data_IF_561725763312
#
_entry.id   IF_561725763312
#
_cell.length_a   1.000
_cell.length_b   1.000
_cell.length_c   1.000
_cell.angle_alpha   90.00
_cell.angle_beta   90.00
_cell.angle_gamma   90.00
#
_symmetry.space_group_name_H-M   'P 1'
#
loop_
_entity.id
_entity.type
_entity.pdbx_description
1 polymer ?
#
# COMPACT_ATOMS: atom_id res chain seq x y z
N UNK A 1 -9.70 -8.48 8.12
CA UNK A 1 -8.97 -9.45 9.46
C UNK A 1 -10.28 -8.65 10.61
N UNK A 2 -10.17 -9.25 11.78
CA UNK A 2 -10.94 -8.58 13.11
C UNK A 2 -9.73 -7.86 14.11
N UNK A 3 -10.31 -7.34 14.29
CA UNK A 3 -9.34 -6.47 15.67
C UNK A 3 -8.82 -7.12 16.76
N UNK A 4 -9.46 -8.41 16.94
CA UNK A 4 -8.70 -9.28 17.77
C UNK A 4 -7.33 -10.25 16.69
N UNK A 5 -7.12 -10.30 16.17
CA UNK A 5 -6.32 -10.76 14.98
C UNK A 5 -5.00 -10.07 14.85
N UNK A 6 -5.50 -8.04 14.94
CA UNK A 6 -4.73 -7.31 14.76
C UNK A 6 -3.91 -7.05 15.90
N UNK A 7 -4.65 -7.47 17.27
CA UNK A 7 -4.17 -7.60 18.59
C UNK A 7 -3.47 -8.23 19.26
N UNK A 8 -2.87 -9.49 18.35
CA UNK A 8 -1.71 -10.37 18.57
C UNK A 8 -0.54 -9.65 17.69
N UNK A 9 -0.38 -8.14 17.20
CA UNK A 9 0.83 -7.79 16.99
C UNK A 9 1.19 -6.54 16.94
N UNK A 10 0.12 -5.74 18.07
CA UNK A 10 0.49 -4.43 18.46
C UNK A 10 -0.51 -3.71 19.59
N UNK A 11 -0.31 -2.93 19.88
CA UNK A 11 -1.44 -2.40 20.84
C UNK A 11 -2.89 -1.75 19.80
N UNK A 12 -3.93 -2.09 19.77
CA UNK A 12 -4.73 -1.69 19.38
C UNK A 12 -4.72 -0.31 19.98
N UNK A 13 -4.68 0.73 19.26
CA UNK A 13 -4.94 2.02 19.93
C UNK A 13 -5.68 2.39 18.93
N UNK A 14 -6.59 3.68 19.44
CA UNK A 14 -8.25 4.45 18.71
C UNK A 14 -7.64 5.93 18.89
N UNK A 15 -7.35 6.30 17.74
CA UNK A 15 -7.35 8.63 17.82
C UNK A 15 -8.71 8.84 18.74
N UNK A 16 -8.33 10.02 18.78
CA UNK A 16 -9.68 10.63 19.46
C UNK A 16 -10.60 11.26 18.54
N UNK A 17 -10.68 10.18 17.11
CA UNK A 17 -11.55 10.52 15.98
C UNK A 17 -12.02 9.14 16.03
N UNK A 18 -11.87 8.04 16.98
CA UNK A 18 -12.25 6.76 16.53
C UNK A 18 -11.51 5.62 15.67
N UNK A 19 -10.66 6.53 14.72
CA UNK A 19 -9.94 5.37 13.83
C UNK A 19 -8.90 4.38 14.43
N UNK A 20 -8.61 3.64 13.88
CA UNK A 20 -7.28 2.30 14.87
C UNK A 20 -5.62 3.22 14.25
N UNK A 21 -5.26 3.22 14.95
CA UNK A 21 -3.88 3.93 15.32
C UNK A 21 -3.19 2.42 14.42
N UNK A 22 -2.97 2.41 13.30
CA UNK A 22 -2.63 1.26 12.04
C UNK A 22 -0.90 1.13 12.25
N UNK A 23 -0.16 2.28 12.54
CA UNK A 23 1.28 2.55 12.97
C UNK A 23 1.84 2.00 13.81
N UNK A 24 0.68 1.37 15.15
CA UNK A 24 1.71 0.40 16.15
C UNK A 24 1.25 -0.93 15.82
N UNK A 25 0.63 -1.69 14.69
CA UNK A 25 0.42 -2.82 14.18
C UNK A 25 1.51 -3.35 13.61
N UNK A 26 2.45 -4.34 13.97
CA UNK A 26 3.78 -4.83 13.26
C UNK A 26 3.09 -5.75 12.44
N UNK A 27 3.30 -4.93 11.45
CA UNK A 27 2.64 -6.03 10.17
C UNK A 27 2.97 -6.51 9.67
N UNK A 28 4.82 -6.15 9.24
CA UNK A 28 5.72 -7.16 9.06
C UNK A 28 5.84 -8.34 9.90
N UNK A 29 6.01 -8.35 11.13
CA UNK A 29 5.98 -9.67 11.70
C UNK A 29 4.24 -10.76 11.58
N UNK A 30 3.55 -10.00 11.65
CA UNK A 30 2.47 -10.30 11.52
C UNK A 30 2.22 -11.48 9.81
N UNK A 31 3.04 -10.89 8.72
CA UNK A 31 3.03 -11.42 7.34
C UNK A 31 3.85 -12.68 7.20
N UNK A 32 5.17 -12.12 8.01
CA UNK A 32 6.33 -13.29 8.79
C UNK A 32 5.42 -14.46 8.91
N UNK A 33 5.10 -14.27 10.21
CA UNK A 33 4.76 -15.85 11.08
C UNK A 33 3.56 -16.18 9.94
N UNK A 34 2.44 -15.45 9.61
CA UNK A 34 1.67 -16.28 8.12
C UNK A 34 2.20 -16.72 7.33
N UNK A 35 3.06 -16.32 6.84
CA UNK A 35 4.47 -17.05 5.77
C UNK A 35 4.72 -18.07 5.91
N UNK A 36 5.68 -18.10 7.37
CA UNK A 36 6.22 -19.18 7.88
C UNK A 36 5.08 -20.43 8.10
N UNK A 37 3.82 -20.25 8.81
CA UNK A 37 2.99 -21.04 8.87
C UNK A 37 2.78 -21.66 7.20
N UNK A 38 2.46 -20.79 6.26
CA UNK A 38 2.16 -21.72 5.37
C UNK A 38 3.57 -22.36 4.51
N UNK A 39 4.97 -22.21 4.83
CA UNK A 39 5.55 -22.82 4.43
C UNK A 39 5.90 -23.88 5.04
N UNK A 40 5.75 -24.37 6.19
CA UNK A 40 5.87 -25.14 7.36
C UNK A 40 4.58 -26.14 7.03
N UNK A 41 3.57 -25.55 6.48
CA UNK A 41 2.10 -26.97 5.50
C UNK A 41 2.92 -27.50 4.26
N UNK A 42 3.60 -26.59 4.03
CA UNK A 42 4.62 -27.18 2.60
C UNK A 42 5.75 -27.78 2.77
N UNK A 43 6.33 -28.45 4.14
CA UNK A 43 7.59 -28.47 5.08
C UNK A 43 8.56 -28.23 4.11
N UNK A 44 8.50 -26.71 3.51
CA UNK A 44 9.96 -25.56 3.95
C UNK A 44 9.69 -25.81 4.79
N UNK A 45 11.66 -25.59 4.88
CA UNK A 45 12.43 -24.65 6.15
C UNK A 45 13.16 -23.78 5.34
N UNK A 46 12.91 -22.08 5.99
CA UNK A 46 13.17 -21.48 5.40
C UNK A 46 13.29 -20.32 6.58
N UNK A 47 14.76 -19.15 6.80
CA UNK A 47 14.56 -18.41 7.38
C UNK A 47 14.19 -17.29 6.96
N UNK A 48 12.98 -16.62 7.68
CA UNK A 48 12.43 -15.46 7.57
C UNK A 48 12.49 -14.38 8.46
N UNK A 49 12.81 -13.10 7.51
CA UNK A 49 13.06 -11.85 8.62
C UNK A 49 12.05 -10.44 7.88
N UNK A 50 11.21 -10.24 8.60
CA UNK A 50 10.56 -8.96 8.28
C UNK A 50 12.02 -7.71 8.50
N UNK A 51 11.18 -6.83 6.91
CA UNK A 51 11.91 -5.25 7.35
C UNK A 51 11.61 -4.43 7.33
N UNK A 52 10.90 -3.47 7.75
CA UNK A 52 10.30 -2.26 7.41
C UNK A 52 11.35 -1.27 6.59
N UNK A 53 10.85 -0.99 5.61
CA UNK A 53 11.48 -0.10 4.32
C UNK A 53 10.71 0.78 4.51
N UNK A 54 10.86 1.93 5.06
CA UNK A 54 10.34 3.47 5.70
C UNK A 54 11.45 4.55 5.51
N UNK A 55 11.89 4.41 6.60
CA UNK A 55 12.79 6.06 6.87
C UNK A 55 14.35 5.79 5.65
N UNK A 56 14.83 4.67 5.09
CA UNK A 56 15.46 4.34 3.89
C UNK A 56 14.92 4.96 2.49
N UNK A 57 13.91 4.95 2.28
CA UNK A 57 13.21 5.23 0.83
C UNK A 57 12.64 6.71 0.92
N UNK A 58 12.66 7.35 2.23
CA UNK A 58 11.79 8.58 2.69
C UNK A 58 13.04 9.44 2.73
N UNK A 59 14.43 9.57 2.86
CA UNK A 59 15.67 10.06 3.40
C UNK A 59 16.53 10.07 2.23
N UNK A 60 15.97 9.43 0.87
CA UNK A 60 17.34 9.95 0.11
C UNK A 60 16.96 11.53 -0.03
N UNK A 61 17.74 12.07 -0.68
CA UNK A 61 17.94 13.15 -1.54
C UNK A 61 17.23 13.85 -2.10
N UNK A 62 16.62 14.91 -2.46
CA UNK A 62 15.16 15.01 -3.32
C UNK A 62 15.83 15.14 -4.66
N UNK A 63 14.97 14.66 -6.13
CA UNK A 63 15.39 14.78 -6.89
C UNK A 63 14.67 16.13 -7.68
N UNK A 64 15.72 16.95 -8.71
CA UNK A 64 14.52 17.66 -9.54
C UNK A 64 13.28 18.06 -9.66
N UNK A 65 12.31 16.63 -10.02
CA UNK A 65 11.08 16.92 -9.56
C UNK A 65 10.68 16.96 -8.23
N UNK A 66 11.03 16.94 -7.10
CA UNK A 66 10.13 16.98 -5.85
C UNK A 66 10.87 18.16 -5.67
N UNK A 67 11.74 18.84 -6.08
CA UNK A 67 12.25 20.34 -5.53
C UNK A 67 11.09 21.18 -6.40
N UNK A 68 10.82 20.90 -7.69
CA UNK A 68 9.47 21.74 -8.41
C UNK A 68 8.49 21.69 -7.73
N UNK A 69 8.35 20.42 -7.73
CA UNK A 69 6.85 20.33 -7.26
C UNK A 69 6.71 20.67 -6.24
N UNK A 70 7.14 20.57 -4.87
CA UNK A 70 7.08 21.00 -3.40
C UNK A 70 7.42 22.14 -3.49
N UNK A 71 8.25 23.12 -4.21
CA UNK A 71 8.09 24.89 -4.66
C UNK A 71 6.75 25.13 -5.04
N UNK A 72 6.33 24.43 -5.82
CA UNK A 72 5.00 25.26 -6.78
C UNK A 72 3.78 24.42 -5.87
N UNK A 73 3.62 23.53 -4.79
CA UNK A 73 3.09 23.11 -3.97
C UNK A 73 2.99 24.05 -2.64
N UNK A 74 4.10 24.61 -2.45
CA UNK A 74 4.18 25.78 -1.21
C UNK A 74 3.78 27.36 -1.57
N UNK A 75 4.27 27.48 -2.93
CA UNK A 75 4.09 28.77 -3.57
C UNK A 75 2.12 28.53 -3.66
N UNK A 76 1.53 27.38 -4.55
CA UNK A 76 -0.08 27.64 -4.21
C UNK A 76 -0.78 27.70 -3.00
N UNK A 77 -0.05 27.09 -2.25
CA UNK A 77 -0.87 27.13 -0.86
C UNK A 77 -0.50 28.89 -0.22
N UNK A 78 0.70 29.54 -0.65
CA UNK A 78 0.70 30.61 0.08
C UNK A 78 -0.17 31.60 -1.03
N UNK A 79 -0.59 31.21 -1.98
CA UNK A 79 -1.47 32.04 -2.96
C UNK A 79 -3.31 31.74 -2.69
N UNK A 80 -3.23 30.96 -2.48
CA UNK A 80 -4.14 30.35 -1.91
C UNK A 80 -4.97 30.78 -0.36
N UNK A 81 -3.79 30.63 0.41
CA UNK A 81 -4.34 31.54 2.08
C UNK A 81 -4.28 32.98 1.46
N UNK A 82 -3.93 33.36 0.62
CA UNK A 82 -3.86 35.19 0.31
C UNK A 82 -5.06 35.51 -0.54
N UNK A 83 -6.42 33.92 -0.85
CA UNK A 83 -7.38 34.48 -1.43
C UNK A 83 -8.36 34.18 -0.67
N UNK A 84 -9.71 35.26 -1.36
CA UNK A 84 -10.61 35.31 -0.61
C UNK A 84 -11.37 33.97 -0.16
N UNK A 85 -10.76 32.68 -1.47
CA UNK A 85 -11.74 31.23 -0.81
C UNK A 85 -10.95 30.68 0.63
N UNK A 86 -10.03 30.94 0.90
CA UNK A 86 -9.33 30.74 2.68
C UNK A 86 -10.16 30.96 3.65
N UNK A 87 -10.71 32.27 3.54
CA UNK A 87 -11.70 32.58 4.49
C UNK A 87 -13.44 31.85 4.39
N UNK A 88 -13.61 30.95 3.37
CA UNK A 88 -15.21 29.98 3.36
C UNK A 88 -14.37 28.68 3.63
N UNK A 89 -13.19 28.04 3.18
CA UNK A 89 -13.20 26.72 3.32
C UNK A 89 -11.55 25.85 4.03
N UNK A 90 -11.17 25.20 4.73
CA UNK A 90 -9.73 24.58 4.69
C UNK A 90 -9.93 23.81 3.37
N UNK A 91 -8.59 23.78 2.80
CA UNK A 91 -8.66 22.94 1.72
C UNK A 91 -6.75 22.12 1.65
N UNK A 92 -6.85 21.09 0.98
CA UNK A 92 -5.70 20.44 0.49
C UNK A 92 -5.02 20.82 -0.28
N UNK A 93 -3.70 21.64 -0.85
CA UNK A 93 -3.40 22.23 -1.80
C UNK A 93 -3.25 20.89 -2.74
N UNK A 94 -3.42 20.74 -3.95
CA UNK A 94 -2.83 20.21 -5.12
C UNK A 94 -3.06 21.25 -6.35
N UNK A 95 -1.95 19.91 -7.16
CA UNK A 95 -1.63 20.67 -8.88
C UNK A 95 -2.19 19.45 -9.49
N UNK A 96 -2.90 19.87 -10.32
CA UNK A 96 -3.74 19.17 -11.55
C UNK A 96 -2.95 19.73 -12.94
N UNK A 97 -2.78 19.32 -14.07
CA UNK A 97 -1.87 19.10 -14.92
C UNK A 97 -1.33 20.54 -14.79
N UNK A 98 -0.37 20.93 -13.99
CA UNK A 98 0.50 22.09 -13.67
C UNK A 98 -0.33 22.99 -13.00
N UNK A 99 -1.56 23.56 -12.64
CA UNK A 99 -2.26 24.11 -12.25
C UNK A 99 -3.13 24.10 -11.02
N UNK A 100 -3.10 24.94 -9.82
CA UNK A 100 -3.46 24.82 -8.57
C UNK A 100 -4.75 24.50 -8.47
N UNK A 101 -5.13 23.47 -7.57
CA UNK A 101 -6.25 22.98 -7.15
C UNK A 101 -6.31 23.06 -5.87
N UNK A 102 -7.11 23.53 -4.91
CA UNK A 102 -7.50 23.48 -3.62
C UNK A 102 -8.69 22.43 -4.06
N UNK A 103 -8.21 21.50 -2.95
CA UNK A 103 -9.74 20.32 -2.65
C UNK A 103 -10.37 20.79 -1.41
N UNK A 104 -11.58 21.09 -1.30
CA UNK A 104 -12.04 21.49 0.00
C UNK A 104 -11.92 20.65 1.20
N UNK A 105 -11.57 20.04 2.18
CA UNK A 105 -11.93 18.94 3.29
C UNK A 105 -12.99 18.40 3.73
N UNK A 106 -14.41 19.25 3.15
CA UNK A 106 -15.36 18.66 3.37
C UNK A 106 -15.57 17.56 1.65
N UNK A 107 -15.34 17.68 1.20
CA UNK A 107 -15.03 16.81 -0.48
C UNK A 107 -14.22 15.49 0.15
N UNK A 108 -13.85 15.73 1.08
CA UNK A 108 -12.94 14.27 1.60
C UNK A 108 -13.53 13.52 2.46
N UNK A 109 -14.91 13.89 3.17
CA UNK A 109 -15.71 13.39 4.35
C UNK A 109 -16.27 12.62 3.38
N UNK A 110 -16.66 11.29 3.94
CA UNK A 110 -17.95 10.19 4.21
C UNK A 110 -19.26 10.87 4.46
N UNK A 111 -20.13 11.07 3.40
CA UNK A 111 -21.80 12.16 3.70
C UNK A 111 -22.44 11.17 5.08
N UNK A 112 -21.86 10.09 5.18
CA UNK A 112 -22.87 9.15 6.50
C UNK A 112 -21.92 9.15 7.63
N UNK A 113 -20.76 9.23 7.70
CA UNK A 113 -20.20 8.90 8.96
C UNK A 113 -19.14 10.34 9.11
N UNK A 114 -19.03 11.87 8.36
CA UNK A 114 -18.31 12.47 8.37
C UNK A 114 -17.01 12.61 9.11
N UNK A 115 -16.68 11.11 8.35
CA UNK A 115 -14.78 11.20 8.65
C UNK A 115 -14.17 10.74 7.19
N UNK A 116 -12.70 11.43 7.25
CA UNK A 116 -12.34 11.31 6.42
C UNK A 116 -12.43 9.69 5.58
N UNK A 117 -12.79 9.90 3.97
CA UNK A 117 -12.41 8.51 3.57
C UNK A 117 -10.94 8.03 3.07
N UNK A 118 -10.92 6.71 3.31
CA UNK A 118 -9.78 6.29 2.69
C UNK A 118 -9.29 6.44 1.55
N UNK A 119 -8.88 6.81 0.87
CA UNK A 119 -8.14 6.43 -0.60
C UNK A 119 -7.55 5.33 -0.46
N UNK A 120 -7.87 4.55 -1.49
CA UNK A 120 -7.76 3.25 -2.17
C UNK A 120 -7.06 3.63 -3.49
N UNK A 121 -5.79 2.56 -3.27
CA UNK A 121 -4.90 2.64 -4.13
C UNK A 121 -5.60 2.38 -6.20
N UNK A 122 -5.70 3.15 -6.89
CA UNK A 122 -6.11 2.99 -8.05
C UNK A 122 -4.97 1.76 -9.00
N UNK A 123 -6.38 0.30 -8.50
CA UNK A 123 -5.40 -0.12 -9.55
C UNK A 123 -5.23 -0.21 -11.33
N UNK A 124 -6.31 0.93 -11.76
CA UNK A 124 -5.91 1.02 -13.04
C UNK A 124 -4.80 2.34 -13.37
N UNK A 125 -4.48 2.87 -12.07
CA UNK A 125 -3.03 3.47 -12.39
C UNK A 125 -2.11 3.09 -13.29
N UNK A 126 -1.09 3.99 -14.16
CA UNK A 126 0.44 3.61 -14.61
C UNK A 126 1.24 3.13 -13.74
N UNK A 127 1.18 3.96 -12.23
CA UNK A 127 1.70 4.01 -11.07
C UNK A 127 1.57 2.46 -10.57
N UNK A 128 0.21 2.05 -10.47
CA UNK A 128 0.18 0.44 -9.88
C UNK A 128 0.41 -0.47 -11.16
N UNK A 129 0.75 -0.32 -12.21
CA UNK A 129 1.14 -1.20 -13.45
C UNK A 129 2.58 -1.23 -13.41
N UNK A 130 3.41 -0.12 -13.21
CA UNK A 130 4.76 0.07 -13.20
C UNK A 130 4.78 -0.84 -11.41
N UNK A 131 4.38 -0.64 -10.66
CA UNK A 131 4.84 -0.98 -9.52
C UNK A 131 4.30 -2.64 -9.59
N UNK A 132 3.44 -3.05 -10.56
CA UNK A 132 2.75 -4.58 -10.65
C UNK A 132 4.37 -5.11 -11.36
N UNK A 133 4.95 -4.62 -11.88
CA UNK A 133 6.18 -5.11 -12.97
C UNK A 133 7.48 -5.27 -12.17
N UNK A 134 8.02 -4.74 -10.97
CA UNK A 134 8.62 -5.08 -9.98
C UNK A 134 8.49 -5.84 -8.73
N UNK A 135 7.25 -6.15 -8.27
CA UNK A 135 6.87 -7.46 -7.43
C UNK A 135 7.24 -8.92 -8.12
N UNK A 136 8.08 -9.47 -6.73
CA UNK A 136 8.33 -10.46 -7.50
C UNK A 136 7.13 -11.59 -7.01
N UNK A 137 6.50 -12.43 -7.85
CA UNK A 137 5.25 -13.01 -7.73
C UNK A 137 5.49 -13.98 -9.10
N UNK A 138 4.69 -14.67 -8.73
CA UNK A 138 3.36 -15.74 -9.32
C UNK A 138 2.74 -15.06 -10.75
N UNK A 139 3.30 -15.35 -11.81
CA UNK A 139 2.13 -14.82 -12.79
C UNK A 139 1.25 -15.77 -13.82
N UNK A 140 0.41 -15.34 -14.85
CA UNK A 140 -0.34 -16.15 -15.25
C UNK A 140 0.42 -17.37 -16.29
N UNK A 141 1.15 -16.35 -16.57
CA UNK A 141 2.28 -17.35 -18.09
C UNK A 141 3.73 -18.39 -16.82
N UNK A 142 3.49 -18.06 -15.89
CA UNK A 142 4.01 -19.37 -14.73
C UNK A 142 3.35 -20.19 -14.87
N UNK A 143 1.91 -20.80 -14.92
CA UNK A 143 0.89 -21.37 -14.18
C UNK A 143 0.56 -21.96 -15.84
N UNK A 144 0.96 -20.91 -17.05
CA UNK A 144 0.34 -21.84 -18.54
C UNK A 144 1.45 -22.38 -18.79
N UNK A 145 2.88 -22.13 -18.68
CA UNK A 145 3.82 -22.67 -19.32
C UNK A 145 4.21 -24.16 -18.12
N UNK A 146 4.04 -25.34 -18.65
CA UNK A 146 4.27 -26.41 -18.32
C UNK A 146 5.71 -26.34 -17.49
N UNK A 147 6.91 -26.58 -18.41
CA UNK A 147 7.87 -26.12 -17.64
C UNK A 147 8.20 -25.21 -16.49
N UNK A 148 7.60 -24.10 -16.30
CA UNK A 148 7.63 -23.29 -15.54
C UNK A 148 6.81 -23.79 -13.94
N UNK A 149 5.70 -24.06 -14.50
CA UNK A 149 4.84 -24.34 -13.33
C UNK A 149 5.24 -25.63 -12.88
N UNK A 150 5.95 -26.63 -13.46
CA UNK A 150 6.89 -28.18 -13.27
C UNK A 150 7.96 -27.30 -12.27
N UNK A 151 8.71 -26.57 -12.20
CA UNK A 151 9.59 -26.67 -11.64
C UNK A 151 9.49 -25.42 -10.13
N UNK A 152 8.34 -24.56 -10.94
CA UNK A 152 7.73 -23.92 -9.07
C UNK A 152 6.95 -24.65 -8.56
N UNK A 153 6.43 -25.88 -8.62
CA UNK A 153 5.34 -26.79 -7.99
C UNK A 153 6.40 -27.72 -6.87
N UNK A 154 7.29 -28.45 -8.05
CA UNK A 154 9.25 -29.10 -7.24
C UNK A 154 9.44 -27.70 -6.28
N UNK A 155 10.19 -26.77 -6.57
CA UNK A 155 10.32 -25.65 -5.55
C UNK A 155 9.37 -25.77 -4.00
N UNK A 156 7.98 -26.23 -4.13
CA UNK A 156 6.81 -25.59 -3.36
C UNK A 156 6.44 -27.00 -2.70
N UNK A 157 7.27 -28.15 -2.95
CA UNK A 157 7.22 -29.64 -2.65
C UNK A 157 5.77 -30.08 -3.05
N UNK A 158 5.09 -29.63 -4.20
CA UNK A 158 3.56 -30.05 -4.74
C UNK A 158 3.43 -30.66 -5.77
N UNK A 159 2.84 -31.22 -6.95
CA UNK A 159 2.70 -31.29 -7.89
C UNK A 159 1.95 -30.46 -8.57
N UNK A 160 2.50 -30.29 -10.02
CA UNK A 160 2.03 -29.40 -10.84
C UNK A 160 0.58 -29.18 -10.67
N UNK A 161 0.03 -29.97 -10.78
CA UNK A 161 -2.07 -30.11 -10.55
C UNK A 161 -2.10 -29.08 -9.19
N UNK A 162 -1.38 -30.00 -8.13
CA UNK A 162 -2.16 -29.18 -6.75
C UNK A 162 -1.43 -27.60 -6.97
N UNK A 163 0.00 -27.40 -7.35
CA UNK A 163 0.28 -26.09 -7.13
C UNK A 163 -0.64 -24.97 -8.08
N UNK A 164 -1.19 -25.25 -9.50
CA UNK A 164 -2.44 -24.73 -10.28
C UNK A 164 -3.12 -24.48 -9.37
N UNK A 165 -4.13 -25.34 -8.50
CA UNK A 165 -5.23 -25.33 -8.03
C UNK A 165 -4.98 -24.07 -6.52
N UNK A 166 -3.92 -24.25 -5.76
CA UNK A 166 -3.95 -23.42 -4.67
C UNK A 166 -3.53 -22.10 -5.29
N UNK A 167 -2.70 -21.82 -6.26
CA UNK A 167 -1.87 -20.63 -6.87
C UNK A 167 -3.00 -19.82 -8.02
N UNK A 168 -3.72 -20.24 -8.34
CA UNK A 168 -4.09 -20.10 -10.17
C UNK A 168 -5.56 -18.49 -9.56
N UNK A 169 -5.72 -18.71 -8.59
CA UNK A 169 -6.71 -17.36 -7.82
C UNK A 169 -6.21 -16.22 -7.24
N UNK A 170 -4.63 -16.29 -7.64
CA UNK A 170 -3.94 -15.03 -7.23
C UNK A 170 -2.91 -14.38 -8.47
N UNK A 171 -3.18 -15.17 -9.61
CA UNK A 171 -2.90 -14.39 -10.55
C UNK A 171 -3.90 -13.77 -11.50
#
# INVERSE_FOLDING_TARGET
MSEGQLARYGKIERDPHGNLRMAEVDFGRMIKDRVADKLRELKLSVSLTSKDIGYELRCADPVAFDAEYTRDLGHSAVRFLLSPESGKYGAIISLVEGKTRPLPFETMLNPATKRMQTRRVDISSEGFECAMRFMTRVEKADIEDPARLAKLAAAANLYPAAFKARFAGSV
#
